data_IF_326791505766
#
_entry.id   IF_326791505766
#
_cell.length_a   1.000
_cell.length_b   1.000
_cell.length_c   1.000
_cell.angle_alpha   90.00
_cell.angle_beta   90.00
_cell.angle_gamma   90.00
#
_symmetry.space_group_name_H-M   'P 1'
#
loop_
_entity.id
_entity.type
_entity.pdbx_description
1 polymer ?
#
# COMPACT_ATOMS: atom_id res chain seq x y z
N UNK A 1 11.30 15.20 36.05
CA UNK A 1 10.58 14.66 34.98
C UNK A 1 11.41 14.76 33.50
N UNK A 2 11.62 13.80 33.18
CA UNK A 2 12.32 12.90 32.52
C UNK A 2 11.48 13.57 31.18
N UNK A 3 11.81 13.85 30.19
CA UNK A 3 11.31 14.66 28.80
C UNK A 3 11.91 13.26 28.14
N UNK A 4 10.48 12.63 27.90
CA UNK A 4 10.63 11.48 26.59
C UNK A 4 10.96 12.16 25.69
N UNK A 5 12.06 11.70 24.81
CA UNK A 5 12.39 12.68 23.72
C UNK A 5 11.01 12.00 22.88
N UNK A 6 10.77 13.25 22.22
CA UNK A 6 9.43 13.44 21.53
C UNK A 6 10.05 13.37 20.40
N UNK A 7 9.32 11.75 19.86
CA UNK A 7 9.55 10.84 18.46
C UNK A 7 8.73 11.73 17.89
N UNK A 8 9.65 12.23 17.06
CA UNK A 8 8.28 13.15 15.92
C UNK A 8 7.05 12.74 15.33
N UNK A 9 5.87 13.54 15.35
CA UNK A 9 4.83 12.95 14.77
C UNK A 9 4.78 13.13 13.49
N UNK A 10 3.67 12.47 12.88
CA UNK A 10 2.92 12.51 11.25
C UNK A 10 1.93 13.41 11.71
N UNK A 11 1.74 14.73 10.93
CA UNK A 11 1.10 15.40 10.78
C UNK A 11 0.71 15.99 9.93
N UNK A 12 -0.60 16.47 9.49
CA UNK A 12 -1.19 17.23 8.33
C UNK A 12 -1.29 16.54 6.95
N UNK A 13 -1.54 17.62 5.27
CA UNK A 13 -1.84 16.99 4.59
C UNK A 13 -0.68 16.02 3.96
N UNK A 14 0.69 16.85 4.06
CA UNK A 14 1.25 15.96 3.39
C UNK A 14 1.91 14.66 3.67
N UNK A 15 1.37 14.39 5.28
CA UNK A 15 1.53 12.80 5.67
C UNK A 15 0.64 11.93 4.97
N UNK A 16 -0.68 12.57 5.25
CA UNK A 16 -1.97 11.94 4.35
C UNK A 16 -1.95 11.36 2.34
N UNK A 17 -1.05 12.32 2.41
CA UNK A 17 -0.69 11.96 0.82
C UNK A 17 0.37 11.05 0.64
N UNK A 18 1.10 11.25 1.80
CA UNK A 18 2.56 9.93 1.28
C UNK A 18 1.82 8.64 1.60
N UNK A 19 1.27 8.64 2.88
CA UNK A 19 0.70 7.11 3.12
C UNK A 19 -0.31 6.49 2.11
N UNK A 20 -1.37 7.51 1.54
CA UNK A 20 -2.14 6.78 0.47
C UNK A 20 -1.23 6.92 -0.86
N UNK A 21 -0.51 7.39 -0.79
CA UNK A 21 0.72 6.72 -2.38
C UNK A 21 1.50 5.53 -1.68
N UNK A 22 1.75 5.92 -0.03
CA UNK A 22 2.45 4.29 -0.20
C UNK A 22 0.97 3.36 0.04
N UNK A 23 0.36 3.06 0.76
CA UNK A 23 -0.97 1.46 0.42
C UNK A 23 -1.03 1.95 -0.76
N UNK A 24 -1.21 2.51 -1.55
CA UNK A 24 -1.45 2.40 -3.27
C UNK A 24 -0.39 1.19 -3.73
N UNK A 25 0.49 1.99 -3.57
CA UNK A 25 1.93 1.36 -3.97
C UNK A 25 2.42 -0.38 -3.68
N UNK A 26 1.98 -0.40 -2.44
CA UNK A 26 2.17 -1.68 -1.62
C UNK A 26 0.97 -2.49 -2.18
N UNK A 27 0.09 -1.89 -1.80
CA UNK A 27 -1.46 -3.14 -2.06
C UNK A 27 -1.70 -3.26 -3.70
N UNK A 28 -1.12 -2.42 -4.58
CA UNK A 28 -1.06 -3.04 -5.71
C UNK A 28 -0.03 -3.56 -6.62
N UNK A 29 1.04 -3.78 -6.03
CA UNK A 29 2.30 -4.38 -6.14
C UNK A 29 1.96 -5.82 -5.78
N UNK A 30 1.72 -6.07 -4.51
CA UNK A 30 1.10 -7.32 -3.79
C UNK A 30 0.10 -8.06 -4.28
N UNK A 31 -1.11 -7.35 -4.81
CA UNK A 31 -1.89 -7.89 -5.05
C UNK A 31 -1.61 -8.56 -6.43
N UNK A 32 -1.22 -7.47 -7.18
CA UNK A 32 -0.48 -7.92 -8.89
C UNK A 32 0.55 -9.33 -8.99
N UNK A 33 1.52 -9.60 -7.54
CA UNK A 33 2.30 -10.74 -7.19
C UNK A 33 1.33 -12.47 -6.80
N UNK A 34 0.30 -11.53 -6.15
CA UNK A 34 -0.74 -12.52 -5.58
C UNK A 34 -1.25 -13.46 -6.72
N UNK A 35 -1.99 -12.57 -7.53
CA UNK A 35 -2.92 -12.75 -9.40
C UNK A 35 -1.51 -12.98 -10.48
N UNK A 36 -0.60 -13.19 -10.38
CA UNK A 36 0.82 -13.44 -10.73
C UNK A 36 0.75 -14.41 -12.05
N UNK A 37 0.34 -14.84 -13.30
CA UNK A 37 0.29 -15.97 -14.54
C UNK A 37 0.41 -15.45 -15.50
N UNK A 38 1.64 -15.45 -16.22
CA UNK A 38 1.03 -15.12 -17.33
C UNK A 38 1.28 -16.02 -18.58
N UNK A 39 0.78 -17.77 -18.05
CA UNK A 39 -0.15 -18.62 -18.75
C UNK A 39 -1.64 -18.03 -18.65
N UNK A 40 -2.13 -16.86 -18.02
CA UNK A 40 -3.88 -16.80 -17.76
C UNK A 40 -3.81 -15.45 -18.64
N UNK A 41 -3.19 -14.52 -18.03
CA UNK A 41 -3.30 -12.76 -18.46
C UNK A 41 -1.55 -12.27 -18.87
N UNK A 42 -2.11 -11.71 -20.17
CA UNK A 42 -1.11 -10.70 -20.75
C UNK A 42 0.19 -10.36 -19.83
N UNK A 43 1.86 -10.64 -20.52
CA UNK A 43 2.36 -9.57 -20.05
C UNK A 43 2.35 -7.86 -19.37
N UNK A 44 1.67 -7.45 -20.91
CA UNK A 44 1.06 -6.49 -20.62
C UNK A 44 0.02 -5.50 -19.24
N UNK A 45 -0.49 -6.03 -18.80
CA UNK A 45 -1.03 -6.14 -17.92
C UNK A 45 -0.26 -5.66 -16.49
N UNK A 46 1.31 -6.45 -16.48
CA UNK A 46 1.93 -6.59 -15.06
C UNK A 46 2.99 -5.57 -15.24
N UNK A 47 3.29 -5.28 -16.83
CA UNK A 47 4.23 -4.36 -17.27
C UNK A 47 3.33 -3.16 -17.04
N UNK A 48 2.30 -2.84 -17.33
CA UNK A 48 2.06 -1.69 -16.89
C UNK A 48 1.12 -1.12 -15.51
N UNK A 49 1.11 -2.13 -14.91
CA UNK A 49 1.00 -2.12 -13.57
C UNK A 49 2.51 -1.83 -12.93
N UNK A 50 3.32 -2.63 -13.06
CA UNK A 50 4.77 -2.11 -12.44
C UNK A 50 5.44 -0.71 -13.05
N UNK A 51 5.25 -0.08 -13.80
CA UNK A 51 5.69 1.30 -14.42
C UNK A 51 4.77 1.96 -13.12
N UNK A 52 3.09 1.83 -13.46
CA UNK A 52 2.52 2.65 -12.75
C UNK A 52 2.80 2.80 -11.36
N UNK A 53 3.23 1.56 -10.38
CA UNK A 53 3.50 1.41 -9.27
C UNK A 53 4.83 2.08 -8.87
N UNK A 54 5.77 2.04 -9.93
CA UNK A 54 7.27 2.77 -9.85
C UNK A 54 7.38 4.19 -9.91
N UNK A 55 6.16 4.75 -10.67
CA UNK A 55 5.83 6.12 -10.57
C UNK A 55 5.76 6.58 -8.81
N UNK A 56 4.41 5.75 -8.45
CA UNK A 56 3.60 6.02 -7.71
C UNK A 56 4.60 5.98 -6.44
N UNK A 57 6.19 4.83 -6.38
CA UNK A 57 6.59 4.58 -5.00
C UNK A 57 7.80 5.73 -4.83
N UNK A 58 8.18 6.22 -6.20
CA UNK A 58 8.87 7.23 -6.46
C UNK A 58 8.26 8.34 -5.66
N UNK A 59 7.21 8.54 -5.82
CA UNK A 59 6.27 9.87 -5.40
C UNK A 59 5.81 9.39 -3.90
N UNK A 60 5.49 8.03 -3.44
CA UNK A 60 5.32 8.27 -2.10
C UNK A 60 6.82 8.34 -1.24
N UNK A 61 7.89 8.08 -1.92
CA UNK A 61 9.39 8.33 -1.22
C UNK A 61 9.32 9.95 -1.25
N UNK A 62 9.43 10.57 -2.43
CA UNK A 62 9.22 11.55 -1.77
C UNK A 62 8.42 12.75 -1.13
N UNK A 63 7.08 12.46 -1.27
CA UNK A 63 6.03 12.65 -0.14
C UNK A 63 6.40 11.90 1.21
N UNK A 64 6.86 11.29 1.18
CA UNK A 64 7.32 10.94 2.68
C UNK A 64 8.39 11.06 3.35
N UNK A 65 9.67 11.93 2.86
CA UNK A 65 10.76 12.39 3.05
C UNK A 65 10.24 13.76 3.23
N UNK A 66 9.61 14.68 2.81
CA UNK A 66 9.16 15.90 2.65
C UNK A 66 8.41 15.89 4.45
N UNK A 67 7.43 15.35 4.72
CA UNK A 67 7.02 14.76 5.94
C UNK A 67 7.27 14.25 6.84
N UNK A 68 8.87 13.66 6.96
CA UNK A 68 8.94 12.71 7.44
C UNK A 68 9.56 13.53 9.23
N UNK A 69 9.19 12.76 9.74
CA UNK A 69 9.62 13.49 11.37
C UNK A 69 10.97 13.36 11.86
N UNK A 70 12.05 13.93 12.49
CA UNK A 70 13.12 14.26 12.75
C UNK A 70 13.07 12.41 13.53
N UNK A 71 14.15 11.74 13.48
CA UNK A 71 14.46 10.28 13.71
C UNK A 71 13.44 9.56 13.25
N UNK A 72 12.90 9.30 12.74
CA UNK A 72 12.38 8.28 11.78
C UNK A 72 12.81 7.26 10.96
N UNK A 73 14.56 7.27 11.01
CA UNK A 73 15.42 6.42 10.47
C UNK A 73 14.63 5.07 9.87
N UNK A 74 14.60 4.21 10.62
CA UNK A 74 13.70 3.01 10.28
C UNK A 74 12.37 3.03 9.72
N UNK A 75 11.26 4.05 9.70
CA UNK A 75 10.43 3.80 8.45
C UNK A 75 10.98 4.72 7.49
N UNK A 76 12.04 5.52 7.30
CA UNK A 76 12.67 5.98 6.16
C UNK A 76 13.38 5.02 5.66
N UNK A 77 14.05 3.76 6.07
CA UNK A 77 15.07 2.75 5.55
C UNK A 77 13.69 1.62 5.35
N UNK A 78 12.55 1.40 5.26
CA UNK A 78 11.74 0.53 5.31
C UNK A 78 10.94 1.23 4.04
N UNK A 79 10.78 2.40 3.72
CA UNK A 79 9.98 3.33 2.59
C UNK A 79 10.89 2.97 1.87
N UNK A 80 12.36 3.17 1.88
CA UNK A 80 13.13 3.26 0.56
C UNK A 80 13.42 1.74 0.07
N UNK A 81 13.50 0.73 1.22
CA UNK A 81 13.55 -0.54 0.67
C UNK A 81 12.15 -1.25 0.24
N UNK A 82 10.87 -1.07 0.42
CA UNK A 82 9.79 -0.80 -0.29
C UNK A 82 10.03 -0.12 -1.83
N UNK A 83 10.18 0.89 -2.43
CA UNK A 83 10.73 1.24 -3.43
C UNK A 83 11.95 0.52 -4.26
N UNK A 84 12.75 0.48 -3.66
CA UNK A 84 13.67 -0.55 -4.04
C UNK A 84 13.03 -2.10 -4.60
N UNK A 85 12.42 -2.62 -3.82
CA UNK A 85 11.81 -3.96 -4.07
C UNK A 85 10.47 -3.67 -5.65
N UNK A 86 9.94 -2.31 -5.41
CA UNK A 86 8.77 -2.03 -6.55
C UNK A 86 9.99 -1.42 -7.98
N UNK A 87 11.33 -1.61 -7.92
CA UNK A 87 12.05 -1.53 -9.05
C UNK A 87 12.60 -2.69 -9.45
N UNK A 88 12.69 -3.85 -8.45
CA UNK A 88 13.35 -4.88 -8.72
C UNK A 88 11.97 -5.28 -9.15
N UNK A 89 10.36 -5.43 -8.98
CA UNK A 89 9.59 -5.94 -9.68
C UNK A 89 9.67 -5.46 -10.74
N UNK A 90 9.49 -4.41 -10.81
CA UNK A 90 9.43 -3.70 -12.46
C UNK A 90 10.93 -4.42 -13.87
N UNK A 91 11.56 -4.73 -13.17
CA UNK A 91 12.81 -5.42 -13.96
C UNK A 91 12.62 -6.91 -14.29
N UNK A 92 11.38 -7.63 -13.02
CA UNK A 92 11.51 -8.77 -13.21
C UNK A 92 9.94 -9.14 -14.00
N UNK A 93 9.60 -7.85 -14.48
CA UNK A 93 8.23 -8.16 -15.72
C UNK A 93 8.83 -8.14 -16.58
N UNK A 94 10.31 -7.92 -16.77
CA UNK A 94 10.66 -8.13 -18.13
C UNK A 94 11.64 -9.30 -18.60
N UNK A 95 12.02 -10.15 -17.40
CA UNK A 95 12.22 -11.78 -17.72
C UNK A 95 11.58 -12.47 -18.08
N UNK A 96 12.03 -13.99 -18.46
CA UNK A 96 11.48 -15.02 -19.44
C UNK A 96 10.65 -15.83 -18.41
N UNK A 97 10.37 -15.52 -17.05
CA UNK A 97 9.47 -16.11 -15.94
C UNK A 97 8.96 -15.62 -15.04
N UNK A 98 7.69 -16.01 -14.55
CA UNK A 98 7.05 -15.61 -13.65
C UNK A 98 7.61 -15.38 -12.29
N UNK A 99 8.16 -16.04 -11.62
CA UNK A 99 9.00 -16.61 -10.57
C UNK A 99 9.76 -15.10 -9.95
N UNK A 100 10.53 -14.73 -10.80
CA UNK A 100 10.82 -13.21 -10.10
C UNK A 100 9.82 -12.33 -9.55
N UNK A 101 9.37 -12.20 -10.83
CA UNK A 101 8.07 -11.66 -10.55
C UNK A 101 7.22 -11.37 -9.18
N UNK A 102 6.78 -12.78 -9.01
CA UNK A 102 6.24 -13.42 -7.70
C UNK A 102 7.14 -12.75 -6.86
N UNK A 103 8.31 -13.20 -6.54
CA UNK A 103 9.40 -13.36 -5.64
C UNK A 103 9.51 -11.66 -4.75
N UNK A 104 9.62 -10.62 -5.86
CA UNK A 104 10.27 -9.68 -5.73
C UNK A 104 8.87 -8.48 -5.84
N UNK A 105 7.67 -8.91 -5.90
CA UNK A 105 6.34 -8.72 -5.55
C UNK A 105 5.54 -8.99 -4.30
N UNK A 106 6.03 -10.41 -4.03
CA UNK A 106 5.90 -10.42 -2.11
C UNK A 106 6.87 -9.99 -1.48
N UNK A 107 8.19 -9.74 -1.76
CA UNK A 107 9.07 -9.01 -1.03
C UNK A 107 8.07 -7.40 -1.06
N UNK A 108 8.17 -6.59 -2.05
CA UNK A 108 7.42 -5.31 -1.80
C UNK A 108 5.76 -5.47 -0.41
N UNK A 109 5.45 -6.53 -0.44
CA UNK A 109 4.33 -6.57 0.06
C UNK A 109 4.63 -6.48 1.40
N UNK A 110 5.56 -7.86 1.47
CA UNK A 110 6.51 -7.89 2.95
C UNK A 110 7.07 -6.32 3.55
N UNK A 111 7.87 -5.57 2.70
CA UNK A 111 8.49 -4.23 3.21
C UNK A 111 7.59 -3.54 3.79
N UNK A 112 6.37 -3.44 2.25
CA UNK A 112 5.58 -2.54 2.26
C UNK A 112 4.60 -2.24 3.43
N UNK A 113 3.85 -3.98 4.07
CA UNK A 113 3.50 -4.05 5.23
C UNK A 113 4.20 -3.50 6.67
N UNK A 114 5.72 -3.85 6.43
CA UNK A 114 6.49 -3.25 7.50
C UNK A 114 6.23 -2.14 7.80
N UNK A 115 7.15 -1.43 6.56
CA UNK A 115 6.73 -0.11 6.26
C UNK A 115 5.25 1.20 7.29
N UNK A 116 4.11 0.34 6.80
CA UNK A 116 2.79 0.82 7.14
C UNK A 116 3.05 0.33 8.40
N UNK A 117 3.13 -0.65 8.92
CA UNK A 117 3.09 -0.75 10.79
C UNK A 117 3.81 -0.11 11.01
N UNK A 118 5.15 0.26 10.78
CA UNK A 118 6.19 1.14 11.45
C UNK A 118 5.99 2.44 11.58
N UNK A 119 5.26 3.01 10.73
CA UNK A 119 4.67 4.45 10.20
C UNK A 119 3.78 4.39 11.18
N UNK A 120 2.42 3.26 11.28
CA UNK A 120 1.27 3.40 12.11
C UNK A 120 1.69 4.06 13.96
N UNK A 121 3.21 3.36 14.20
CA UNK A 121 3.59 3.85 15.29
C UNK A 121 3.93 5.61 15.50
N UNK A 122 3.97 6.37 14.36
CA UNK A 122 4.35 7.92 14.63
C UNK A 122 2.94 8.19 13.87
N UNK A 123 1.34 7.74 14.25
CA UNK A 123 0.54 8.30 14.08
C UNK A 123 0.17 9.51 15.25
N UNK A 124 -0.24 10.20 15.48
CA UNK A 124 -0.28 11.08 16.61
C UNK A 124 -1.78 11.00 17.30
N UNK A 125 -1.80 10.33 18.73
CA UNK A 125 -3.09 10.18 19.71
C UNK A 125 -3.80 9.14 19.45
N UNK A 126 -2.96 7.94 18.22
CA UNK A 126 -3.69 6.49 17.98
C UNK A 126 -2.98 5.15 18.80
N UNK A 127 -3.57 4.23 18.56
CA UNK A 127 -2.50 3.18 18.92
C UNK A 127 -1.59 2.58 17.94
N UNK A 128 -0.40 2.40 18.18
CA UNK A 128 0.20 2.07 16.54
C UNK A 128 0.14 0.81 16.35
N UNK A 129 -0.54 -0.36 16.69
CA UNK A 129 -1.00 -1.67 16.13
C UNK A 129 -2.64 -1.01 15.67
N UNK A 130 -3.25 -0.40 16.14
CA UNK A 130 -4.82 -0.14 15.48
C UNK A 130 -4.47 0.58 14.03
N UNK A 131 -3.02 1.87 14.33
CA UNK A 131 -2.81 2.61 13.44
C UNK A 131 -2.55 2.07 12.01
N UNK A 132 -1.14 0.88 12.53
CA UNK A 132 -0.55 0.09 11.80
C UNK A 132 -1.68 -1.06 10.72
N UNK A 133 -2.12 -1.45 11.53
CA UNK A 133 -3.59 -2.99 10.69
C UNK A 133 -4.20 -1.76 9.98
N UNK A 134 -5.09 -0.64 10.42
CA UNK A 134 -5.61 0.27 9.52
C UNK A 134 -4.93 0.39 7.73
N UNK A 135 -3.78 0.87 8.49
CA UNK A 135 -2.78 1.03 7.10
C UNK A 135 -2.98 -0.11 6.14
N UNK A 136 -2.03 -1.33 6.78
CA UNK A 136 -1.93 -2.37 6.10
C UNK A 136 -3.45 -2.94 5.25
N UNK A 137 -4.88 -2.59 6.07
CA UNK A 137 -5.74 -3.20 5.39
C UNK A 137 -6.87 -2.33 4.62
N UNK A 138 -6.13 -0.42 4.49
CA UNK A 138 -5.87 0.12 3.62
C UNK A 138 -5.73 -0.37 1.83
N UNK A 139 -4.05 -0.55 2.17
CA UNK A 139 -3.45 -0.96 0.91
C UNK A 139 -3.96 -2.13 0.50
N UNK A 140 -4.65 -3.00 1.56
CA UNK A 140 -4.60 -4.96 0.94
C UNK A 140 -6.41 -4.04 0.25
N UNK A 141 -6.89 -3.11 0.39
CA UNK A 141 -8.69 -2.42 -0.28
C UNK A 141 -7.68 -2.14 -1.69
N UNK A 142 -6.85 -1.11 -1.36
CA UNK A 142 -6.60 -0.51 -2.78
C UNK A 142 -6.09 -1.05 -3.90
N UNK A 143 -5.20 -1.89 -3.27
CA UNK A 143 -4.93 -3.07 -4.11
C UNK A 143 -5.57 -3.74 -4.89
N UNK A 144 -6.55 -4.73 -4.09
CA UNK A 144 -7.90 -5.23 -4.49
C UNK A 144 -8.54 -4.72 -5.63
N UNK A 145 -8.74 -3.49 -5.09
CA UNK A 145 -9.76 -3.35 -6.08
C UNK A 145 -9.03 -2.16 -7.21
N UNK A 146 -7.99 -1.74 -7.32
CA UNK A 146 -6.82 -1.24 -8.52
C UNK A 146 -6.49 -2.24 -9.17
N UNK A 147 -6.17 -3.70 -8.93
CA UNK A 147 -5.78 -4.76 -9.35
C UNK A 147 -6.83 -5.17 -9.95
N UNK A 148 -8.68 -5.05 -9.43
CA UNK A 148 -9.57 -6.04 -9.91
C UNK A 148 -10.31 -4.86 -11.08
N UNK A 149 -9.99 -3.61 -11.17
CA UNK A 149 -10.36 -2.76 -12.25
C UNK A 149 -9.92 -3.14 -13.23
N UNK A 150 -8.28 -2.91 -13.32
CA UNK A 150 -7.65 -2.71 -14.13
C UNK A 150 -7.60 -4.36 -14.53
N UNK A 151 -7.75 -5.13 -14.57
CA UNK A 151 -8.00 -7.16 -14.99
C UNK A 151 -8.91 -6.70 -15.40
N UNK A 152 -10.41 -6.13 -14.90
CA UNK A 152 -11.62 -6.31 -15.80
C UNK A 152 -11.68 -5.96 -17.32
N UNK A 153 -10.64 -4.85 -17.49
CA UNK A 153 -10.52 -4.10 -18.41
C UNK A 153 -10.11 -5.74 -19.76
N UNK A 154 -8.80 -6.41 -18.94
CA UNK A 154 -8.62 -7.40 -19.86
C UNK A 154 -9.90 -8.80 -20.40
N UNK A 155 -10.47 -8.55 -19.24
CA UNK A 155 -11.66 -9.68 -19.44
C UNK A 155 -12.74 -9.33 -20.59
N UNK A 156 -12.60 -7.94 -20.59
CA UNK A 156 -13.76 -7.59 -21.70
C UNK A 156 -12.95 -7.46 -23.34
N UNK A 157 -11.96 -7.43 -23.03
CA UNK A 157 -11.08 -7.81 -24.17
C UNK A 157 -10.15 -8.63 -24.96
N UNK A 158 -10.41 -9.95 -23.74
CA UNK A 158 -9.66 -11.15 -23.97
C UNK A 158 -10.98 -12.11 -23.35
N UNK A 159 -11.92 -12.26 -24.74
CA UNK A 159 -12.48 -13.75 -24.21
C UNK A 159 -11.69 -15.17 -24.01
N UNK A 160 -12.41 -15.56 -23.04
CA UNK A 160 -11.43 -17.04 -22.50
C UNK A 160 -10.68 -16.55 -21.39
N UNK A 161 -10.58 -15.71 -20.86
CA UNK A 161 -9.45 -15.46 -19.74
C UNK A 161 -10.61 -15.98 -18.33
N UNK A 162 -9.28 -16.69 -17.46
CA UNK A 162 -10.06 -17.49 -16.29
C UNK A 162 -9.95 -16.96 -15.06
N UNK A 163 -11.46 -17.00 -14.44
CA UNK A 163 -11.89 -16.09 -13.75
C UNK A 163 -11.00 -15.68 -12.61
N UNK A 164 -10.40 -16.58 -12.01
CA UNK A 164 -9.92 -17.19 -10.77
C UNK A 164 -9.00 -16.00 -10.22
N UNK A 165 -8.44 -15.04 -10.72
CA UNK A 165 -7.76 -13.95 -10.51
C UNK A 165 -8.69 -12.84 -10.15
N UNK A 166 -9.60 -12.45 -10.70
CA UNK A 166 -10.51 -11.32 -10.59
C UNK A 166 -11.47 -12.10 -9.23
N UNK A 167 -11.80 -13.26 -9.40
CA UNK A 167 -12.06 -13.87 -8.33
C UNK A 167 -11.37 -13.78 -6.27
N UNK A 168 -10.53 -13.85 -6.59
CA UNK A 168 -9.75 -13.51 -5.84
C UNK A 168 -8.93 -12.60 -5.30
N UNK A 169 -9.29 -10.77 -6.20
CA UNK A 169 -9.00 -9.77 -5.82
C UNK A 169 -10.37 -9.40 -5.52
N UNK A 170 -11.68 -10.30 -5.75
CA UNK A 170 -13.02 -9.39 -5.14
C UNK A 170 -12.71 -9.94 -3.96
N UNK A 171 -12.59 -11.03 -3.55
CA UNK A 171 -12.46 -11.99 -2.07
C UNK A 171 -11.50 -10.61 -1.26
N UNK A 172 -10.32 -10.53 -1.48
CA UNK A 172 -9.71 -9.76 -1.28
C UNK A 172 -10.57 -8.35 -0.14
N UNK A 173 -10.88 -7.59 -1.70
CA UNK A 173 -11.74 -6.29 -1.23
C UNK A 173 -12.93 -6.54 -0.56
N UNK A 174 -13.55 -7.80 -0.43
CA UNK A 174 -14.69 -7.83 0.55
C UNK A 174 -13.89 -8.45 2.07
N UNK A 175 -13.11 -8.33 2.26
CA UNK A 175 -12.45 -9.35 3.51
C UNK A 175 -11.97 -7.76 3.96
N UNK A 176 -11.04 -7.15 3.19
CA UNK A 176 -10.52 -5.53 3.23
C UNK A 176 -11.20 -4.59 4.33
N UNK A 177 -13.23 -4.80 3.54
CA UNK A 177 -14.36 -3.86 3.81
C UNK A 177 -14.32 -4.29 5.05
N UNK A 178 -14.64 -5.75 5.39
CA UNK A 178 -14.49 -6.36 6.73
C UNK A 178 -14.28 -6.03 8.09
N UNK A 179 -12.64 -6.07 7.66
CA UNK A 179 -12.06 -5.94 8.25
C UNK A 179 -11.47 -3.72 9.12
N UNK A 180 -11.59 -3.52 7.79
CA UNK A 180 -12.14 -1.95 8.04
C UNK A 180 -13.04 -1.34 8.77
N UNK A 181 -14.04 -2.04 8.69
CA UNK A 181 -15.52 -1.58 9.37
C UNK A 181 -15.11 -2.23 10.99
N UNK A 182 -14.09 -3.57 11.11
CA UNK A 182 -13.90 -4.11 12.49
C UNK A 182 -13.41 -2.74 13.14
N UNK A 183 -12.32 -2.52 12.24
CA UNK A 183 -11.15 -1.21 12.59
C UNK A 183 -11.77 0.06 13.19
N UNK A 184 -12.74 0.40 12.38
CA UNK A 184 -13.06 1.68 12.16
C UNK A 184 -14.55 1.29 13.55
N UNK A 185 -14.67 0.43 14.03
CA UNK A 185 -15.89 0.42 15.01
C UNK A 185 -14.96 -0.01 16.66
N UNK A 186 -13.96 -0.52 16.33
CA UNK A 186 -12.52 -0.33 17.59
C UNK A 186 -12.11 1.06 17.85
N UNK A 187 -12.00 1.74 16.62
CA UNK A 187 -11.52 3.61 16.73
C UNK A 187 -12.85 4.08 16.63
N UNK A 188 -13.86 3.58 16.84
CA UNK A 188 -14.96 4.80 16.87
C UNK A 188 -15.52 5.89 17.94
N UNK A 189 -14.68 5.36 18.90
CA UNK A 189 -14.90 6.53 20.01
C UNK A 189 -13.74 7.64 19.76
N UNK A 190 -12.75 7.36 19.53
CA UNK A 190 -11.50 7.94 18.78
C UNK A 190 -11.56 8.95 17.74
N UNK A 191 -12.65 8.23 17.03
CA UNK A 191 -12.93 8.85 15.17
C UNK A 191 -13.73 10.00 15.81
N UNK A 192 -14.59 9.97 16.68
CA UNK A 192 -15.92 11.16 17.04
C UNK A 192 -15.52 12.04 17.59
N UNK A 193 -14.21 12.06 18.68
CA UNK A 193 -13.70 12.86 19.24
C UNK A 193 -12.48 13.52 18.46
N UNK A 194 -12.13 13.13 16.76
CA UNK A 194 -11.00 13.27 16.30
C UNK A 194 -11.03 15.00 15.30
N UNK A 195 -10.07 16.09 16.09
CA UNK A 195 -10.56 17.29 15.45
C UNK A 195 -9.04 17.58 14.48
N UNK A 196 -9.59 18.10 13.25
CA UNK A 196 -8.51 18.13 12.13
C UNK A 196 -8.04 19.56 12.00
N UNK A 197 -7.07 20.03 12.70
CA UNK A 197 -5.89 21.14 12.53
C UNK A 197 -5.71 21.10 11.37
N UNK A 198 -6.44 22.61 10.37
CA UNK A 198 -6.69 22.78 8.95
C UNK A 198 -7.50 22.08 8.32
N UNK A 199 -8.65 22.15 8.65
CA UNK A 199 -10.00 21.71 8.09
C UNK A 199 -10.37 22.59 7.98
N UNK A 200 -10.07 24.03 7.89
CA UNK A 200 -10.81 25.09 8.01
C UNK A 200 -10.52 25.82 6.59
N UNK A 201 -11.21 25.25 5.89
CA UNK A 201 -11.26 26.00 4.42
C UNK A 201 -11.38 27.85 5.16
N UNK A 202 -10.76 28.84 4.26
CA UNK A 202 -10.75 30.21 4.66
C UNK A 202 -12.33 30.46 3.93
#
# INVERSE_FOLDING_TARGET
MDQEPLRGKLTGAGSVVALVLLEWTVGWVAGAAWTQSWKTVKRGHFRITAWSTGVLGALALVAFRASSPDGATVQSGLVIATVAAVFLYLGAQYLESDGPAVVTGALVGILGASALGAIGGLVEGWSAVIAGATLIVGALFLGAVTNGMMLGHWYLNQPGLKPWALARLTQAALVSVALSGALGSIAAGKLAGAETEGAILG
#
